data_IF_043030744118
#
_entry.id   IF_043030744118
#
_cell.length_a   1.000
_cell.length_b   1.000
_cell.length_c   1.000
_cell.angle_alpha   90.00
_cell.angle_beta   90.00
_cell.angle_gamma   90.00
#
_symmetry.space_group_name_H-M   'P 1'
#
loop_
_entity.id
_entity.type
_entity.pdbx_description
1 polymer ?
#
# COMPACT_ATOMS: atom_id res chain seq x y z
N UNK A 1 41.10 28.95 -19.73
CA UNK A 1 40.50 29.42 -18.15
C UNK A 1 39.60 30.19 -18.47
N UNK A 2 38.31 30.00 -18.52
CA UNK A 2 36.81 31.28 -18.40
C UNK A 2 37.04 31.14 -16.65
N UNK A 3 36.65 32.62 -16.95
CA UNK A 3 36.20 33.76 -15.71
C UNK A 3 35.28 33.11 -15.01
N UNK A 4 34.54 32.36 -14.02
CA UNK A 4 33.30 32.32 -13.63
C UNK A 4 32.80 33.90 -12.98
N UNK A 5 32.01 34.21 -13.35
CA UNK A 5 31.28 35.38 -12.75
C UNK A 5 31.47 35.41 -11.22
N UNK A 6 31.64 36.84 -10.77
CA UNK A 6 32.17 36.57 -9.47
C UNK A 6 30.65 37.34 -8.24
N UNK A 7 29.90 36.63 -9.09
CA UNK A 7 28.61 37.32 -7.67
C UNK A 7 27.24 36.49 -8.12
N UNK A 8 26.64 35.19 -7.65
CA UNK A 8 26.23 34.30 -8.00
C UNK A 8 24.77 34.67 -7.47
N UNK A 9 24.83 35.50 -6.74
CA UNK A 9 23.12 36.21 -6.27
C UNK A 9 22.49 37.19 -7.77
N UNK A 10 23.07 38.00 -8.65
CA UNK A 10 22.44 38.30 -9.62
C UNK A 10 22.10 37.19 -10.72
N UNK A 11 21.94 35.81 -10.75
CA UNK A 11 21.74 35.05 -11.93
C UNK A 11 20.23 34.68 -11.57
N UNK A 12 19.87 34.55 -10.18
CA UNK A 12 18.47 34.08 -9.49
C UNK A 12 17.44 34.94 -9.86
N UNK A 13 17.38 35.62 -9.28
CA UNK A 13 16.25 36.82 -10.22
C UNK A 13 15.47 36.41 -10.62
N UNK A 14 15.72 35.87 -12.17
CA UNK A 14 15.45 35.67 -13.54
C UNK A 14 14.51 33.81 -13.78
N UNK A 15 14.74 33.10 -12.72
CA UNK A 15 14.53 31.62 -12.57
C UNK A 15 12.70 31.96 -12.42
N UNK A 16 12.28 31.91 -12.94
CA UNK A 16 10.74 31.42 -13.07
C UNK A 16 10.41 29.97 -12.91
N UNK A 17 10.16 29.63 -11.56
CA UNK A 17 9.40 28.19 -11.03
C UNK A 17 7.76 28.55 -12.26
N UNK A 18 7.38 27.65 -13.13
CA UNK A 18 6.63 27.42 -13.63
C UNK A 18 5.62 26.43 -13.00
N UNK A 19 4.19 27.02 -12.55
CA UNK A 19 3.10 25.84 -11.93
C UNK A 19 2.49 25.37 -13.10
N UNK A 20 2.56 24.16 -12.87
CA UNK A 20 1.42 23.70 -13.43
C UNK A 20 0.47 22.90 -12.89
N UNK A 21 -0.87 23.35 -12.88
CA UNK A 21 -2.16 23.10 -12.23
C UNK A 21 -2.70 22.00 -13.18
N UNK A 22 -3.06 20.73 -12.58
CA UNK A 22 -3.61 19.85 -13.70
C UNK A 22 -5.00 19.75 -13.39
N UNK A 23 -6.09 20.22 -14.40
CA UNK A 23 -7.49 20.34 -14.15
C UNK A 23 -8.42 19.29 -13.77
N UNK A 24 -7.78 18.20 -13.23
CA UNK A 24 -8.52 17.04 -12.61
C UNK A 24 -8.22 16.73 -11.34
N UNK A 25 -7.31 17.36 -10.61
CA UNK A 25 -6.36 17.30 -9.25
C UNK A 25 -6.16 18.59 -8.70
N UNK A 26 -6.14 19.01 -7.55
CA UNK A 26 -6.02 20.56 -6.86
C UNK A 26 -4.55 20.31 -6.77
N UNK A 27 -3.43 19.51 -7.32
CA UNK A 27 -2.15 19.39 -7.34
C UNK A 27 -1.26 20.39 -8.36
N UNK A 28 -0.49 21.25 -7.24
CA UNK A 28 0.28 22.50 -7.97
C UNK A 28 1.73 21.24 -7.92
N UNK A 29 2.21 21.29 -9.20
CA UNK A 29 3.42 20.59 -9.22
C UNK A 29 4.44 22.32 -9.98
N UNK A 30 5.61 22.23 -9.29
CA UNK A 30 6.79 22.91 -9.50
C UNK A 30 7.37 22.41 -10.85
N UNK A 31 8.11 23.12 -11.80
CA UNK A 31 9.32 22.14 -12.49
C UNK A 31 9.98 23.59 -13.22
N UNK A 32 11.30 23.54 -13.28
CA UNK A 32 12.06 24.09 -14.21
C UNK A 32 12.03 23.66 -15.42
N UNK A 33 11.68 24.46 -16.28
CA UNK A 33 12.31 23.89 -17.97
C UNK A 33 13.67 23.64 -18.17
N UNK A 34 13.58 22.71 -19.00
CA UNK A 34 14.76 21.82 -19.50
C UNK A 34 16.30 22.49 -19.63
N UNK A 35 15.43 24.06 -20.78
CA UNK A 35 16.84 24.75 -20.80
C UNK A 35 17.39 25.61 -19.67
N UNK A 36 16.52 26.16 -18.88
CA UNK A 36 16.91 26.42 -17.57
C UNK A 36 17.37 25.42 -16.53
N UNK A 37 17.47 24.14 -16.18
CA UNK A 37 18.20 23.49 -15.96
C UNK A 37 19.91 23.37 -16.38
N UNK A 38 19.38 23.45 -17.83
CA UNK A 38 20.57 23.36 -18.72
C UNK A 38 21.99 24.51 -18.20
N UNK A 39 21.24 25.50 -18.43
CA UNK A 39 21.93 27.07 -18.03
C UNK A 39 22.41 26.99 -16.56
N UNK A 40 21.67 26.24 -15.93
CA UNK A 40 22.10 26.26 -14.64
C UNK A 40 23.74 25.62 -14.35
N UNK A 41 23.02 24.05 -15.03
CA UNK A 41 24.36 23.60 -15.13
C UNK A 41 25.43 23.78 -15.58
N UNK A 42 25.29 24.62 -17.01
CA UNK A 42 26.55 25.25 -17.60
C UNK A 42 26.89 26.21 -17.02
N UNK A 43 26.81 26.56 -15.54
CA UNK A 43 27.52 28.06 -14.40
C UNK A 43 27.92 27.43 -13.78
N UNK A 44 28.45 26.13 -13.65
CA UNK A 44 29.40 24.84 -12.60
C UNK A 44 28.95 25.84 -10.65
N UNK A 45 28.07 26.13 -10.45
CA UNK A 45 27.80 26.38 -9.01
C UNK A 45 26.32 25.75 -9.22
N UNK A 46 25.74 24.81 -8.35
CA UNK A 46 24.67 24.99 -7.92
C UNK A 46 24.58 25.83 -6.34
N UNK A 47 24.31 26.74 -6.50
CA UNK A 47 24.29 27.31 -5.40
C UNK A 47 23.26 26.30 -4.48
N UNK A 48 23.41 26.13 -2.88
CA UNK A 48 22.09 25.68 -1.83
C UNK A 48 21.40 26.22 -2.47
N UNK A 49 20.16 26.07 -3.27
CA UNK A 49 19.01 26.25 -3.54
C UNK A 49 18.21 25.77 -2.07
N UNK A 50 18.03 26.41 -1.07
CA UNK A 50 17.55 26.19 -0.04
C UNK A 50 16.51 26.27 -0.77
N UNK A 51 15.95 25.81 -1.45
CA UNK A 51 14.44 25.14 -2.13
C UNK A 51 13.48 25.55 -0.48
N UNK A 52 12.74 26.43 -0.58
CA UNK A 52 11.71 26.04 0.44
C UNK A 52 11.46 24.81 0.53
N UNK A 53 11.21 24.07 1.85
CA UNK A 53 11.52 22.83 2.44
C UNK A 53 9.92 22.60 1.34
N UNK A 54 10.03 22.11 0.25
CA UNK A 54 9.07 21.42 -0.45
C UNK A 54 9.50 20.34 -0.71
N UNK A 55 8.59 19.75 0.79
CA UNK A 55 8.63 18.55 0.69
C UNK A 55 7.62 18.11 -0.08
N UNK A 56 7.42 17.81 -0.91
CA UNK A 56 5.88 17.29 -1.63
C UNK A 56 4.91 16.45 -0.11
N UNK A 57 4.41 17.61 -0.06
CA UNK A 57 3.78 17.52 1.04
C UNK A 57 2.58 16.46 0.46
N UNK A 58 2.70 15.51 0.00
CA UNK A 58 1.65 13.98 -0.27
C UNK A 58 2.20 13.44 0.69
N UNK A 59 1.30 12.71 1.66
CA UNK A 59 1.74 11.38 2.28
C UNK A 59 2.62 10.58 2.03
N UNK A 60 3.45 10.91 2.32
CA UNK A 60 4.66 9.19 1.89
C UNK A 60 3.68 7.77 2.54
N UNK A 61 3.33 7.13 1.43
CA UNK A 61 2.95 5.33 1.64
C UNK A 61 4.07 4.33 1.49
N UNK A 62 4.62 4.10 2.60
CA UNK A 62 5.60 2.64 2.45
C UNK A 62 5.23 1.89 1.78
N UNK A 63 5.09 0.92 1.19
CA UNK A 63 4.54 -0.06 -0.17
C UNK A 63 6.28 -1.20 0.04
N UNK A 64 5.65 -2.35 0.30
CA UNK A 64 6.60 -3.42 0.33
C UNK A 64 6.87 -3.86 -0.83
N UNK A 65 7.90 -4.14 -1.72
CA UNK A 65 7.70 -5.22 -2.89
C UNK A 65 7.92 -6.32 -2.76
N UNK A 66 7.04 -7.16 -4.05
CA UNK A 66 7.41 -8.43 -4.27
C UNK A 66 8.50 -8.52 -4.81
N UNK A 67 8.82 -9.82 -5.18
CA UNK A 67 10.01 -10.68 -5.41
C UNK A 67 9.59 -11.85 -6.60
N UNK A 68 9.85 -11.48 -7.53
CA UNK A 68 9.59 -12.34 -8.38
C UNK A 68 10.86 -13.21 -9.18
N UNK A 69 10.54 -14.36 -9.62
CA UNK A 69 11.71 -15.11 -10.11
C UNK A 69 12.10 -14.91 -11.32
N UNK A 70 13.35 -13.82 -11.88
CA UNK A 70 14.24 -13.74 -13.37
C UNK A 70 14.03 -14.32 -13.76
N UNK A 71 13.28 -14.52 -15.63
CA UNK A 71 13.25 -15.18 -16.59
C UNK A 71 14.42 -15.90 -16.83
N UNK A 72 15.39 -15.28 -16.98
CA UNK A 72 17.11 -15.73 -17.76
C UNK A 72 18.12 -16.04 -16.50
N UNK A 73 17.56 -15.65 -14.92
CA UNK A 73 18.57 -15.74 -14.00
C UNK A 73 17.85 -16.42 -12.88
N UNK A 74 19.18 -17.29 -11.73
CA UNK A 74 18.71 -17.93 -10.85
C UNK A 74 18.15 -17.13 -9.69
N UNK A 75 18.30 -15.52 -9.78
CA UNK A 75 17.80 -14.71 -8.99
C UNK A 75 16.05 -14.20 -9.24
N UNK A 76 16.02 -13.27 -7.82
CA UNK A 76 14.83 -12.43 -8.00
C UNK A 76 14.97 -11.44 -8.28
N UNK A 77 14.14 -10.71 -8.63
CA UNK A 77 13.79 -9.63 -8.82
C UNK A 77 12.62 -8.60 -8.24
N UNK A 78 13.19 -7.59 -7.55
CA UNK A 78 12.30 -6.59 -6.94
C UNK A 78 10.98 -6.68 -7.79
N UNK A 79 9.62 -6.63 -7.39
CA UNK A 79 8.74 -6.34 -8.21
C UNK A 79 7.59 -5.49 -7.57
N UNK A 80 6.62 -4.86 -8.29
CA UNK A 80 5.59 -4.31 -7.54
C UNK A 80 4.68 -4.06 -9.22
N UNK A 81 3.22 -5.11 -8.58
CA UNK A 81 1.93 -4.94 -9.62
C UNK A 81 1.69 -2.94 -9.72
N UNK A 82 1.77 -2.56 -10.94
CA UNK A 82 1.78 -1.37 -10.93
C UNK A 82 0.18 -0.42 -10.21
N UNK A 83 -0.75 -0.79 -10.21
CA UNK A 83 -1.81 -0.45 -9.77
C UNK A 83 -2.05 0.02 -8.13
N UNK A 84 -1.01 -0.65 -7.36
CA UNK A 84 -0.92 -0.34 -5.88
C UNK A 84 0.00 1.21 -6.03
N UNK A 85 0.66 1.27 -6.87
CA UNK A 85 1.50 2.59 -6.98
C UNK A 85 0.16 3.71 -7.48
N UNK A 86 -0.28 3.07 -8.92
CA UNK A 86 -1.46 3.94 -9.18
C UNK A 86 -2.27 4.40 -8.47
N UNK A 87 -2.58 3.33 -7.43
CA UNK A 87 -3.98 3.64 -6.26
C UNK A 87 -3.91 4.50 -5.20
N UNK A 88 -2.71 4.63 -4.98
CA UNK A 88 -1.59 5.38 -3.72
C UNK A 88 -1.96 7.09 -5.13
N UNK A 89 -1.12 6.93 -5.95
CA UNK A 89 -0.85 8.33 -6.45
C UNK A 89 -2.51 9.02 -6.59
N UNK A 90 -3.51 8.33 -7.38
CA UNK A 90 -4.69 8.79 -7.67
C UNK A 90 -5.36 9.45 -6.23
N UNK A 91 -4.95 8.54 -5.03
CA UNK A 91 -5.95 8.99 -4.18
C UNK A 91 -4.94 9.92 -3.38
N UNK A 92 -4.02 11.10 -3.89
CA UNK A 92 -2.69 11.80 -3.96
C UNK A 92 -1.88 11.56 -2.96
N UNK A 93 -1.27 10.23 -2.64
CA UNK A 93 -0.40 9.77 -1.97
C UNK A 93 1.09 9.99 -2.91
N UNK A 94 2.06 9.79 -2.13
CA UNK A 94 3.24 9.36 -2.82
C UNK A 94 3.88 7.78 -1.98
N UNK A 95 3.75 7.00 -3.24
CA UNK A 95 4.55 5.34 -2.78
C UNK A 95 5.93 6.06 -2.78
N UNK A 96 6.45 5.34 -1.60
CA UNK A 96 7.47 4.99 -1.12
C UNK A 96 8.21 3.63 -1.11
N UNK A 97 8.55 3.05 -2.32
CA UNK A 97 9.03 1.17 -2.21
C UNK A 97 10.22 0.89 -1.03
N UNK A 98 10.28 0.16 -0.29
CA UNK A 98 10.76 -1.00 0.45
C UNK A 98 10.85 -2.61 0.22
N UNK A 99 12.05 -2.44 -0.15
CA UNK A 99 13.24 -3.61 0.05
C UNK A 99 13.01 -4.78 0.90
N UNK A 100 13.14 -6.26 0.81
CA UNK A 100 13.25 -6.74 2.50
C UNK A 100 14.43 -6.98 3.08
N UNK A 101 15.70 -6.15 2.84
CA UNK A 101 16.81 -5.75 3.44
C UNK A 101 16.76 -4.46 4.11
N UNK A 102 16.82 -4.53 5.49
CA UNK A 102 17.07 -3.58 5.84
C UNK A 102 16.04 -2.76 6.18
N UNK A 103 14.84 -3.43 5.94
CA UNK A 103 13.53 -2.51 6.15
C UNK A 103 13.19 -1.83 7.22
N UNK A 104 14.14 -2.04 8.51
CA UNK A 104 13.39 -0.91 9.57
C UNK A 104 14.20 0.14 9.35
N UNK A 105 15.61 0.29 8.51
CA UNK A 105 16.49 1.28 8.45
C UNK A 105 16.00 1.89 7.00
N UNK A 106 15.24 1.47 5.99
CA UNK A 106 14.59 2.09 4.97
C UNK A 106 13.53 3.12 5.54
N UNK A 107 12.66 2.88 6.69
CA UNK A 107 11.59 3.20 6.98
C UNK A 107 11.95 4.24 8.14
N UNK A 108 12.79 3.92 8.57
CA UNK A 108 13.33 4.95 9.44
C UNK A 108 13.83 6.64 8.84
N UNK A 109 14.34 5.79 7.41
CA UNK A 109 15.03 7.01 6.81
C UNK A 109 14.02 7.24 6.20
N UNK A 110 13.04 7.12 5.56
CA UNK A 110 12.32 7.91 4.43
C UNK A 110 10.62 8.65 5.54
N UNK A 111 10.57 7.69 6.41
CA UNK A 111 9.88 8.04 7.48
C UNK A 111 8.43 8.50 7.44
N UNK A 112 7.87 7.17 6.94
CA UNK A 112 6.95 7.41 5.70
C UNK A 112 5.36 7.64 7.11
N UNK A 113 4.18 8.16 6.30
CA UNK A 113 3.16 8.66 6.87
C UNK A 113 2.10 7.62 7.10
N UNK A 114 2.01 6.61 6.39
CA UNK A 114 1.53 5.44 6.07
C UNK A 114 1.99 4.16 5.57
N UNK A 115 1.47 2.98 5.60
CA UNK A 115 1.52 1.31 5.12
C UNK A 115 0.95 0.82 4.45
N UNK A 116 1.05 0.14 3.50
CA UNK A 116 0.43 -0.28 2.86
C UNK A 116 1.05 -1.83 2.56
N UNK A 117 0.94 -2.83 2.92
CA UNK A 117 0.73 -4.48 2.56
C UNK A 117 0.91 -4.78 1.55
N UNK A 118 1.01 -5.04 0.70
CA UNK A 118 0.21 -5.74 -0.70
C UNK A 118 0.03 -7.20 -0.73
N UNK A 119 -0.82 -8.02 -1.88
CA UNK A 119 -0.67 -8.89 -1.90
C UNK A 119 0.14 -9.33 -2.20
N UNK A 120 0.10 -10.81 -2.37
CA UNK A 120 0.89 -12.16 -2.59
C UNK A 120 1.11 -13.23 -2.23
N UNK A 121 1.87 -13.78 -3.19
CA UNK A 121 1.83 -15.47 -2.82
C UNK A 121 3.44 -16.06 -2.19
N UNK A 122 3.23 -16.35 -0.21
CA UNK A 122 4.04 -16.56 0.48
C UNK A 122 3.72 -17.36 1.60
N UNK A 123 4.64 -18.24 2.29
CA UNK A 123 4.33 -18.51 3.62
C UNK A 123 4.63 -17.68 4.68
N UNK A 124 3.53 -17.81 5.39
CA UNK A 124 3.03 -17.05 6.94
C UNK A 124 4.03 -17.73 7.65
N UNK A 125 4.08 -17.29 9.04
CA UNK A 125 4.79 -18.07 10.21
C UNK A 125 3.38 -19.07 10.18
N UNK A 126 4.44 -21.18 10.47
CA UNK A 126 3.78 -21.52 10.65
C UNK A 126 2.88 -22.02 11.09
N UNK A 127 2.75 -21.25 12.68
CA UNK A 127 1.96 -21.32 13.67
C UNK A 127 0.83 -20.75 13.67
N UNK A 128 0.51 -20.10 12.49
CA UNK A 128 -0.77 -19.41 11.76
C UNK A 128 -1.65 -20.49 11.41
N UNK A 129 -1.34 -21.13 10.96
CA UNK A 129 -1.76 -21.75 10.06
C UNK A 129 -2.98 -23.09 11.00
N UNK A 130 -4.43 -23.39 10.46
CA UNK A 130 -4.76 -24.40 11.31
C UNK A 130 -3.87 -25.68 10.34
N UNK A 131 -3.81 -26.29 9.92
CA UNK A 131 -3.10 -26.98 9.18
C UNK A 131 -1.76 -26.18 8.60
N UNK A 132 -1.01 -26.44 9.46
CA UNK A 132 0.35 -26.04 8.86
C UNK A 132 1.54 -26.58 7.73
N UNK A 133 1.67 -25.43 6.81
CA UNK A 133 2.77 -25.72 5.41
C UNK A 133 3.86 -26.60 6.02
N UNK A 134 4.49 -27.54 4.71
CA UNK A 134 5.69 -27.89 5.24
C UNK A 134 6.77 -27.03 5.36
N UNK A 135 6.79 -26.04 4.79
CA UNK A 135 7.48 -25.02 4.64
C UNK A 135 7.35 -23.75 5.63
N UNK A 136 9.12 -23.46 6.05
CA UNK A 136 8.62 -22.37 7.26
C UNK A 136 8.26 -20.88 6.16
N UNK A 137 8.31 -19.75 7.20
CA UNK A 137 7.87 -18.47 6.93
C UNK A 137 8.51 -18.10 5.75
N UNK A 138 8.96 -17.33 4.40
CA UNK A 138 9.71 -17.09 3.41
C UNK A 138 10.01 -15.33 4.44
N UNK A 139 11.48 -14.92 3.59
CA UNK A 139 12.27 -13.67 3.84
C UNK A 139 10.94 -12.68 3.43
N UNK A 140 10.03 -12.89 2.54
CA UNK A 140 8.77 -11.44 2.69
C UNK A 140 7.96 -11.59 3.72
N UNK A 141 7.34 -12.86 4.26
CA UNK A 141 6.49 -12.77 5.30
C UNK A 141 7.35 -12.23 6.39
N UNK A 142 8.62 -12.23 6.76
CA UNK A 142 9.70 -11.35 7.66
C UNK A 142 9.71 -9.82 7.55
N UNK A 143 10.07 -9.65 6.28
CA UNK A 143 10.16 -8.45 5.80
C UNK A 143 8.74 -7.67 6.18
N UNK A 144 6.94 -8.21 5.55
CA UNK A 144 5.71 -7.86 5.90
C UNK A 144 5.85 -7.49 7.68
N UNK A 145 6.64 -8.51 8.83
CA UNK A 145 6.09 -8.59 9.94
C UNK A 145 7.08 -7.22 10.52
N UNK A 146 8.07 -6.78 9.97
CA UNK A 146 9.16 -5.63 10.47
C UNK A 146 8.34 -4.68 9.73
N UNK A 147 7.76 -4.35 8.61
CA UNK A 147 6.78 -3.66 8.40
C UNK A 147 5.68 -2.74 9.69
N UNK A 148 4.96 -3.91 9.42
CA UNK A 148 3.59 -4.02 10.11
C UNK A 148 4.10 -3.35 12.01
N UNK A 149 5.58 -3.95 12.72
CA UNK A 149 6.02 -3.57 13.60
C UNK A 149 6.27 -2.17 13.76
N UNK A 150 6.90 -1.55 12.88
CA UNK A 150 7.36 -0.18 12.24
C UNK A 150 5.96 0.40 12.75
N UNK A 151 4.80 0.09 11.68
CA UNK A 151 3.76 1.10 12.02
C UNK A 151 2.71 0.69 13.20
N UNK A 152 3.17 -0.47 13.96
CA UNK A 152 2.74 -0.68 15.16
C UNK A 152 3.46 0.64 16.35
N UNK A 153 4.83 0.54 16.21
CA UNK A 153 5.33 1.36 17.01
C UNK A 153 5.12 2.93 17.05
N UNK A 154 4.79 3.33 15.62
CA UNK A 154 5.01 4.71 15.19
C UNK A 154 3.78 5.55 14.83
N UNK A 155 2.12 4.18 15.33
CA UNK A 155 0.70 4.49 15.07
C UNK A 155 0.08 5.01 13.71
N UNK A 156 1.13 4.03 12.78
CA UNK A 156 0.91 4.68 11.14
C UNK A 156 -0.40 4.10 11.03
N UNK A 157 -1.21 4.59 10.04
CA UNK A 157 -2.39 4.60 9.65
C UNK A 157 -2.20 3.03 8.53
N UNK A 158 -2.75 2.04 8.55
CA UNK A 158 -2.49 0.79 7.90
C UNK A 158 -3.31 -0.08 7.31
N UNK A 159 -2.97 0.06 5.77
CA UNK A 159 -4.39 -0.80 4.43
C UNK A 159 -3.51 -2.23 4.75
N UNK A 160 -3.97 -3.32 4.84
CA UNK A 160 -3.66 -5.33 4.47
C UNK A 160 -4.09 -5.10 3.03
N UNK A 161 -3.46 -6.05 2.34
CA UNK A 161 -4.74 -6.20 0.86
C UNK A 161 -4.22 -7.34 0.72
N UNK A 162 -5.41 -8.85 0.58
CA UNK A 162 -5.29 -9.99 0.07
C UNK A 162 -4.06 -10.29 1.21
N UNK A 163 -3.31 -10.99 0.65
CA UNK A 163 -1.57 -11.66 1.84
C UNK A 163 -1.86 -10.40 3.39
N UNK A 164 -1.60 -8.72 3.05
CA UNK A 164 -1.09 -8.02 3.76
C UNK A 164 -2.41 -8.09 5.00
N UNK A 165 -3.55 -8.44 4.58
CA UNK A 165 -4.78 -8.62 5.54
C UNK A 165 -4.63 -9.74 6.47
N UNK A 166 -3.95 -11.00 5.89
CA UNK A 166 -3.23 -12.09 6.67
C UNK A 166 -1.94 -11.70 7.41
N UNK A 167 -1.46 -10.98 7.35
CA UNK A 167 -0.27 -10.33 8.16
C UNK A 167 -0.59 -9.72 8.96
N UNK A 168 -1.89 -9.00 8.49
CA UNK A 168 -2.51 -8.38 9.79
C UNK A 168 -2.92 -8.82 10.77
N UNK A 169 -4.12 -9.84 10.35
CA UNK A 169 -4.94 -10.77 11.37
C UNK A 169 -3.94 -11.66 12.11
N UNK A 170 -2.87 -12.53 11.43
CA UNK A 170 -1.86 -13.25 11.60
C UNK A 170 -0.89 -12.87 13.29
N UNK A 171 -0.70 -11.92 13.15
CA UNK A 171 -0.13 -11.13 13.82
C UNK A 171 -0.51 -10.75 14.79
N UNK A 172 -2.35 -10.75 14.91
CA UNK A 172 -2.55 -10.54 16.08
C UNK A 172 -3.29 -11.65 16.93
N UNK A 173 -2.65 -12.85 15.93
CA UNK A 173 -3.28 -14.51 16.50
C UNK A 173 -4.35 -14.73 15.69
N UNK A 174 -5.03 -13.89 14.63
CA UNK A 174 -6.26 -15.07 13.86
C UNK A 174 -5.22 -16.38 13.40
N UNK A 175 -6.20 -17.20 12.90
CA UNK A 175 -5.94 -18.27 12.35
C UNK A 175 -5.58 -18.27 11.09
N UNK A 176 -5.00 -19.17 9.94
CA UNK A 176 -5.09 -19.12 8.49
C UNK A 176 -5.72 -20.15 8.19
N UNK A 177 -6.66 -20.88 7.45
CA UNK A 177 -6.74 -21.45 6.39
C UNK A 177 -6.40 -21.53 5.03
N UNK A 178 -5.98 -22.82 4.63
CA UNK A 178 -4.78 -22.65 3.48
C UNK A 178 -5.00 -22.66 2.30
N UNK A 179 -6.17 -23.98 2.11
CA UNK A 179 -6.72 -24.07 1.11
C UNK A 179 -8.37 -23.94 0.74
N UNK A 180 -9.25 -22.67 1.20
CA UNK A 180 -10.49 -22.80 0.95
C UNK A 180 -11.43 -23.19 -0.61
N UNK A 181 -10.22 -23.28 -1.52
CA UNK A 181 -10.86 -23.76 -3.10
C UNK A 181 -10.94 -25.13 -2.92
N UNK A 182 -10.20 -25.88 -2.26
CA UNK A 182 -10.11 -27.59 -2.39
C UNK A 182 -11.51 -28.13 -3.03
N UNK A 183 -13.14 -27.55 -1.99
CA UNK A 183 -13.98 -28.45 -2.46
C UNK A 183 -15.10 -27.49 -2.84
N UNK A 184 -14.68 -26.12 -3.24
CA UNK A 184 -15.31 -24.95 -3.86
C UNK A 184 -15.72 -25.48 -5.03
N UNK A 185 -17.30 -25.17 -6.05
CA UNK A 185 -17.72 -25.34 -6.73
C UNK A 185 -16.53 -24.26 -7.70
N UNK A 186 -16.24 -24.04 -9.04
CA UNK A 186 -15.69 -23.52 -9.73
C UNK A 186 -16.83 -21.80 -9.57
N UNK A 187 -17.56 -21.74 -9.64
CA UNK A 187 -18.72 -20.62 -9.37
C UNK A 187 -17.97 -19.66 -7.88
N UNK A 188 -17.96 -20.63 -6.77
CA UNK A 188 -17.77 -20.35 -5.31
C UNK A 188 -16.14 -19.95 -5.69
N UNK A 189 -15.53 -20.34 -6.49
CA UNK A 189 -13.97 -20.23 -6.48
C UNK A 189 -13.22 -19.16 -5.79
N UNK A 190 -12.65 -18.50 -4.87
CA UNK A 190 -11.81 -17.42 -4.54
C UNK A 190 -10.81 -17.24 -5.54
N UNK A 191 -10.60 -18.11 -6.71
CA UNK A 191 -9.24 -17.54 -7.44
C UNK A 191 -9.48 -17.47 -8.89
N UNK A 192 -10.89 -16.25 -9.02
CA UNK A 192 -11.18 -15.75 -10.25
C UNK A 192 -10.31 -14.70 -11.12
N UNK A 193 -8.99 -14.47 -10.89
CA UNK A 193 -7.92 -13.89 -11.36
C UNK A 193 -7.83 -12.20 -11.35
N UNK A 194 -8.55 -11.84 -10.38
CA UNK A 194 -8.81 -10.47 -9.59
C UNK A 194 -8.86 -9.24 -10.10
N UNK A 195 -9.08 -8.73 -11.45
CA UNK A 195 -9.84 -8.21 -12.53
C UNK A 195 -11.86 -8.60 -12.82
N UNK A 196 -11.91 -9.56 -12.48
CA UNK A 196 -13.03 -9.59 -12.70
C UNK A 196 -14.11 -9.28 -10.88
N UNK A 197 -15.14 -8.51 -10.97
CA UNK A 197 -16.64 -8.80 -10.19
C UNK A 197 -16.69 -10.43 -10.02
N UNK A 198 -16.61 -11.06 -8.86
CA UNK A 198 -16.42 -12.66 -8.53
C UNK A 198 -17.69 -12.63 -7.27
N UNK A 199 -17.76 -12.05 -6.58
CA UNK A 199 -18.75 -12.39 -5.24
C UNK A 199 -19.03 -10.80 -4.48
N UNK A 200 -20.01 -11.39 -3.93
CA UNK A 200 -20.94 -10.09 -2.70
C UNK A 200 -20.04 -10.32 -1.69
N UNK A 201 -19.67 -9.55 -0.79
CA UNK A 201 -19.51 -9.40 0.46
C UNK A 201 -20.32 -8.70 1.10
N UNK A 202 -20.99 -8.72 2.65
CA UNK A 202 -21.60 -8.10 3.63
C UNK A 202 -20.74 -7.59 4.50
N UNK A 203 -20.75 -6.04 4.24
CA UNK A 203 -20.14 -5.33 5.15
C UNK A 203 -20.73 -4.83 6.63
N UNK A 204 -19.69 -5.69 7.59
CA UNK A 204 -20.64 -5.30 9.11
C UNK A 204 -20.84 -4.04 9.38
N UNK A 205 -22.05 -3.39 10.38
CA UNK A 205 -22.05 -2.20 10.68
C UNK A 205 -21.17 -1.74 11.54
N UNK A 206 -21.06 -1.11 12.13
CA UNK A 206 -19.67 -0.06 13.02
C UNK A 206 -18.54 -0.57 13.00
N UNK A 207 -18.04 -0.43 11.64
CA UNK A 207 -16.74 -1.05 11.47
C UNK A 207 -16.07 -0.19 10.84
N UNK A 208 -14.94 0.13 10.53
CA UNK A 208 -14.17 1.29 9.80
C UNK A 208 -14.71 0.83 8.50
N UNK A 209 -14.63 -0.16 8.13
CA UNK A 209 -14.69 -0.49 6.67
C UNK A 209 -16.39 0.18 6.17
N UNK A 210 -17.23 0.21 7.31
CA UNK A 210 -18.27 0.38 6.86
C UNK A 210 -18.41 2.25 6.83
N UNK A 211 -18.41 2.48 7.36
CA UNK A 211 -17.90 4.09 7.57
C UNK A 211 -17.26 4.70 6.60
N UNK A 212 -16.13 3.66 6.08
CA UNK A 212 -15.40 4.45 4.66
C UNK A 212 -16.53 4.37 3.23
N UNK A 213 -17.00 2.55 3.27
CA UNK A 213 -17.59 2.32 1.94
C UNK A 213 -19.07 2.79 1.93
N UNK A 214 -19.71 3.22 3.07
CA UNK A 214 -20.94 3.63 3.50
C UNK A 214 -21.91 2.89 2.67
N UNK A 215 -21.95 1.42 2.58
CA UNK A 215 -22.88 0.57 1.89
C UNK A 215 -22.79 -1.01 2.70
N UNK A 216 -23.56 -1.84 2.85
CA UNK A 216 -24.06 -2.97 3.73
C UNK A 216 -23.32 -4.37 2.54
N UNK A 217 -23.56 -3.82 1.65
CA UNK A 217 -22.88 -4.94 0.63
C UNK A 217 -22.26 -4.47 -0.58
N UNK A 218 -21.37 -4.99 -1.00
CA UNK A 218 -19.60 -4.93 -2.24
C UNK A 218 -20.15 -6.28 -3.07
N UNK A 219 -19.76 -6.01 -4.19
CA UNK A 219 -19.49 -6.75 -4.85
C UNK A 219 -17.92 -6.42 -5.33
N UNK A 220 -16.88 -7.61 -5.11
CA UNK A 220 -15.90 -7.29 -5.12
C UNK A 220 -15.20 -8.96 -6.15
N UNK A 221 -13.72 -8.18 -6.09
CA UNK A 221 -12.92 -9.44 -6.84
C UNK A 221 -12.43 -10.08 -6.28
N UNK A 222 -11.94 -11.51 -6.79
CA UNK A 222 -11.42 -12.52 -5.46
C UNK A 222 -9.89 -12.82 -6.43
N UNK A 223 -8.58 -13.51 -5.99
CA UNK A 223 -7.37 -14.05 -6.07
C UNK A 223 -6.96 -14.36 -5.15
N UNK A 224 -7.24 -15.24 -4.20
CA UNK A 224 -6.95 -15.92 -2.90
C UNK A 224 -6.78 -17.74 -2.82
N UNK A 225 -6.66 -18.24 -1.98
CA UNK A 225 -6.09 -19.26 -1.71
C UNK A 225 -6.44 -19.89 0.08
N UNK A 226 -6.01 -18.66 0.44
CA UNK A 226 -5.94 -18.61 1.69
C UNK A 226 -7.05 -17.45 2.13
N UNK A 227 -7.42 -17.90 3.73
CA UNK A 227 -8.22 -16.85 4.07
C UNK A 227 -7.81 -16.91 5.76
N UNK A 228 -8.11 -15.92 6.37
CA UNK A 228 -8.56 -15.65 7.94
C UNK A 228 -9.71 -16.25 8.39
N UNK A 229 -9.50 -17.70 9.18
CA UNK A 229 -10.82 -18.69 9.43
C UNK A 229 -11.23 -17.89 10.78
N UNK A 230 -12.83 -17.90 10.49
CA UNK A 230 -13.90 -17.16 10.70
C UNK A 230 -13.78 -17.55 12.60
N UNK A 231 -13.56 -18.65 12.86
CA UNK A 231 -13.85 -19.09 14.22
C UNK A 231 -12.37 -18.48 15.52
N UNK A 232 -11.44 -18.61 14.74
CA UNK A 232 -10.05 -17.90 15.03
C UNK A 232 -9.33 -17.09 14.90
N UNK A 233 -10.15 -15.61 15.36
CA UNK A 233 -9.77 -14.05 15.07
C UNK A 233 -8.95 -13.36 15.75
N UNK A 234 -8.68 -14.25 17.17
CA UNK A 234 -7.40 -13.64 18.00
C UNK A 234 -7.67 -11.95 18.59
N UNK A 235 -6.95 -11.12 18.56
CA UNK A 235 -7.54 -9.99 18.59
C UNK A 235 -7.99 -8.93 17.43
N UNK A 236 -9.28 -9.78 16.20
CA UNK A 236 -9.35 -9.14 15.23
C UNK A 236 -10.97 -9.26 15.21
N UNK A 237 -11.63 -8.42 14.99
CA UNK A 237 -13.09 -8.67 14.19
C UNK A 237 -12.84 -8.37 12.51
N UNK A 238 -14.24 -9.44 12.60
CA UNK A 238 -14.60 -9.43 10.74
C UNK A 238 -15.45 -8.16 10.65
N UNK A 239 -14.68 -7.39 9.61
CA UNK A 239 -15.82 -6.31 9.08
C UNK A 239 -16.13 -6.28 7.25
N UNK A 240 -15.98 -7.37 6.96
CA UNK A 240 -16.75 -8.22 5.73
C UNK A 240 -16.56 -9.70 5.62
N UNK A 241 -17.90 -10.39 5.20
CA UNK A 241 -17.73 -11.51 5.02
C UNK A 241 -18.78 -11.98 3.77
N UNK A 242 -17.72 -12.91 2.97
CA UNK A 242 -18.31 -13.91 1.81
C UNK A 242 -20.03 -14.51 2.22
N UNK A 243 -20.71 -14.58 1.94
CA UNK A 243 -21.83 -15.48 1.48
C UNK A 243 -21.55 -17.46 1.67
N UNK A 244 -20.35 -17.40 1.37
CA UNK A 244 -19.93 -18.73 2.06
C UNK A 244 -19.01 -18.70 3.54
N UNK A 245 -19.03 -17.36 4.37
CA UNK A 245 -18.65 -17.46 5.27
C UNK A 245 -17.32 -17.22 5.38
N UNK A 246 -16.63 -16.81 3.93
CA UNK A 246 -15.16 -16.46 3.90
C UNK A 246 -14.96 -15.08 4.74
N UNK A 247 -13.55 -14.99 5.33
CA UNK A 247 -13.26 -13.71 5.98
C UNK A 247 -12.92 -12.72 4.87
N UNK A 248 -13.61 -11.61 4.60
CA UNK A 248 -13.11 -10.42 3.36
C UNK A 248 -12.75 -9.55 3.60
N UNK A 249 -12.72 -8.91 5.38
CA UNK A 249 -12.10 -7.79 5.82
C UNK A 249 -12.46 -8.08 7.41
N UNK A 250 -11.15 -7.67 7.46
CA UNK A 250 -10.81 -7.46 9.39
C UNK A 250 -10.33 -5.79 9.96
N UNK A 251 -10.58 -5.81 11.18
CA UNK A 251 -9.95 -4.90 11.89
C UNK A 251 -9.33 -5.20 13.35
N UNK A 252 -8.43 -4.72 13.69
CA UNK A 252 -7.92 -5.34 15.05
C UNK A 252 -9.03 -4.60 15.96
N UNK A 253 -9.13 -5.48 17.15
CA UNK A 253 -10.15 -4.72 18.58
C UNK A 253 -9.54 -3.68 18.92
N UNK A 254 -8.35 -3.51 19.05
CA UNK A 254 -7.32 -2.55 20.02
C UNK A 254 -6.73 -1.72 18.74
N UNK A 255 -7.21 -0.94 17.95
CA UNK A 255 -5.90 -0.34 16.44
C UNK A 255 -5.38 0.37 17.15
N UNK A 256 -3.95 0.31 16.59
CA UNK A 256 -3.14 1.13 16.78
C UNK A 256 -2.75 2.87 16.41
N UNK A 257 -4.01 2.67 15.21
CA UNK A 257 -4.33 3.96 14.77
C UNK A 257 -5.67 3.95 14.35
N UNK A 258 -6.31 5.35 14.05
CA UNK A 258 -7.83 5.49 13.46
C UNK A 258 -7.97 4.68 12.38
N UNK A 259 -7.14 4.52 11.58
CA UNK A 259 -7.29 3.75 10.43
C UNK A 259 -5.93 2.43 10.07
N UNK A 260 -6.38 1.54 10.84
CA UNK A 260 -6.03 0.31 10.42
C UNK A 260 -6.74 -0.94 10.10
N UNK A 261 -7.42 -1.27 8.54
CA UNK A 261 -7.84 -1.98 7.71
C UNK A 261 -7.08 -3.06 6.97
N UNK A 262 -7.81 -4.29 6.98
CA UNK A 262 -7.20 -5.45 6.00
C UNK A 262 -8.56 -5.74 5.56
N UNK A 263 -8.42 -6.12 3.47
CA UNK A 263 -8.97 -6.48 3.05
C UNK A 263 -8.43 -7.54 2.06
N UNK A 264 -9.25 -8.53 2.05
CA UNK A 264 -8.98 -10.21 1.46
C UNK A 264 -8.89 -10.19 -0.44
N UNK A 265 -10.15 -8.54 -0.89
CA UNK A 265 -9.77 -8.86 -2.19
C UNK A 265 -8.93 -7.71 -2.50
N UNK A 266 -9.07 -7.45 -4.01
CA UNK A 266 -7.77 -6.34 -4.41
C UNK A 266 -8.59 -5.30 -4.89
N UNK A 267 -9.00 -4.20 -3.77
CA UNK A 267 -9.27 -2.76 -4.12
C UNK A 267 -8.67 -1.75 -5.16
N UNK A 268 -7.34 -1.93 -5.71
CA UNK A 268 -6.31 -1.60 -6.04
C UNK A 268 -6.33 -2.04 -7.66
N UNK A 269 -6.82 -2.99 -8.16
CA UNK A 269 -7.42 -3.19 -9.14
C UNK A 269 -8.81 -2.72 -9.71
N UNK A 270 -9.33 -3.04 -8.93
CA UNK A 270 -11.01 -2.47 -9.14
C UNK A 270 -11.14 -0.76 -9.41
N UNK A 271 -10.13 0.09 -8.90
CA UNK A 271 -9.81 1.50 -9.05
C UNK A 271 -10.30 1.47 -11.04
N UNK A 272 -9.56 0.86 -11.31
CA UNK A 272 -9.65 0.87 -13.14
C UNK A 272 -10.77 1.06 -13.45
N UNK A 273 -11.65 -0.01 -12.69
CA UNK A 273 -13.09 -0.10 -13.18
C UNK A 273 -13.88 0.86 -12.89
N UNK A 274 -13.31 2.05 -12.06
CA UNK A 274 -14.22 2.76 -11.41
C UNK A 274 -15.10 2.64 -10.29
N UNK A 275 -14.70 1.48 -9.50
CA UNK A 275 -15.44 0.90 -8.37
C UNK A 275 -15.24 1.78 -7.05
N UNK A 276 -16.26 3.03 -6.71
CA UNK A 276 -16.50 3.63 -5.96
C UNK A 276 -15.90 3.47 -4.31
N UNK A 277 -16.25 2.27 -4.19
CA UNK A 277 -15.83 1.73 -2.79
C UNK A 277 -14.55 1.93 -2.76
N UNK A 278 -13.83 1.23 -3.61
CA UNK A 278 -12.16 1.00 -3.78
C UNK A 278 -11.54 2.49 -3.63
N UNK A 279 -12.33 3.32 -4.34
CA UNK A 279 -11.62 4.69 -4.86
C UNK A 279 -11.45 5.62 -2.48
N UNK A 280 -13.21 4.94 -2.14
CA UNK A 280 -13.02 5.57 -1.19
C UNK A 280 -12.15 4.72 0.23
N UNK A 281 -11.78 3.34 -0.04
CA UNK A 281 -10.90 2.99 0.79
C UNK A 281 -9.98 3.49 0.70
N UNK A 282 -9.47 3.63 -0.36
CA UNK A 282 -7.41 4.26 -0.67
C UNK A 282 -7.51 5.63 -0.54
N UNK A 283 -9.10 6.53 -1.37
CA UNK A 283 -9.08 8.01 -0.65
C UNK A 283 -8.65 8.17 1.01
N UNK A 284 -9.55 7.61 1.81
CA UNK A 284 -9.50 7.99 3.60
C UNK A 284 -8.20 7.24 3.65
N UNK A 285 -8.01 6.24 3.17
CA UNK A 285 -6.53 5.61 4.32
C UNK A 285 -5.38 6.95 3.60
N UNK A 286 -5.11 7.20 2.61
CA UNK A 286 -4.10 8.61 2.15
C UNK A 286 -4.44 9.64 2.66
N UNK A 287 -5.71 9.84 2.98
CA UNK A 287 -6.27 11.63 3.62
C UNK A 287 -5.95 11.38 4.82
N UNK A 288 -6.31 10.43 5.80
CA UNK A 288 -6.21 9.91 7.25
C UNK A 288 -4.45 10.09 7.09
N UNK A 289 -3.41 9.49 6.48
CA UNK A 289 -1.93 9.57 6.82
C UNK A 289 -1.57 11.45 6.51
N UNK A 290 -2.35 11.97 5.31
CA UNK A 290 -1.79 13.01 5.31
C UNK A 290 -2.19 14.40 6.67
N UNK A 291 -3.32 13.85 7.22
CA UNK A 291 -3.58 14.33 8.50
C UNK A 291 -2.43 14.72 10.02
N UNK A 292 -1.73 13.57 9.48
CA UNK A 292 -0.79 13.25 10.67
C UNK A 292 0.64 14.65 10.57
N UNK A 293 0.49 14.87 8.94
CA UNK A 293 1.63 16.25 8.67
C UNK A 293 1.08 17.56 8.91
#
# INVERSE_FOLDING_TARGET
MTSYPSSIADSFEDIKLRTITYPQDDFVSWYLPAAEVAAVFARGHLPYITLPDIRDVRPRIAVILAQEKHPARDEKDYSLHPDYASAIVASGGFPVFIAYDKVVEQLANTKPDGVLLIGGCFNSPRDWYLEPPVEDKDKRAQAYLQMLDYARQNHLPTLGICAGEQIIGGSLGAKLRRDINRDCDVAQSHKQGGYVLAHKVKVLPDTLLAQVVKKSELLVNTAHNEAIDNLHLGQCRIAALADDDTVEAIEPLAPWHKFVLGVQWHPERLLKLGDEASRQIFKTFVKVAADEL
#
